data_IF_070184416704
#
_entry.id   IF_070184416704
#
_cell.length_a   1.000
_cell.length_b   1.000
_cell.length_c   1.000
_cell.angle_alpha   90.00
_cell.angle_beta   90.00
_cell.angle_gamma   90.00
#
_symmetry.space_group_name_H-M   'P 1'
#
loop_
_entity.id
_entity.type
_entity.pdbx_description
1 polymer ?
#
# COMPACT_ATOMS: atom_id res chain seq x y z
N UNK A 1 15.37 9.50 -4.64
CA UNK A 1 14.23 9.54 -4.35
C UNK A 1 13.81 8.38 -5.19
N UNK A 2 12.97 7.15 -4.51
CA UNK A 2 12.40 6.09 -4.55
C UNK A 2 11.63 6.36 -6.40
N UNK A 3 11.43 5.34 -7.55
CA UNK A 3 10.83 5.08 -8.29
C UNK A 3 9.39 4.24 -7.77
N UNK A 4 8.65 4.84 -8.20
CA UNK A 4 6.99 3.83 -8.07
C UNK A 4 6.47 3.73 -9.10
N UNK A 5 5.83 2.23 -9.16
CA UNK A 5 4.56 1.99 -10.14
C UNK A 5 3.99 1.20 -9.89
N UNK A 6 2.73 1.15 -10.57
CA UNK A 6 1.16 0.98 -9.97
C UNK A 6 0.79 -0.75 -10.96
N UNK A 7 1.15 -2.04 -10.67
CA UNK A 7 0.85 -3.11 -11.34
C UNK A 7 -0.42 -3.31 -11.15
N UNK A 8 -1.52 -3.46 -12.03
CA UNK A 8 -2.54 -4.41 -12.29
C UNK A 8 -2.00 -5.73 -11.81
N UNK A 9 -2.64 -6.17 -10.72
CA UNK A 9 -1.93 -7.97 -10.42
C UNK A 9 -3.50 -8.61 -10.65
N UNK A 10 -3.93 -9.73 -11.28
CA UNK A 10 -5.46 -10.54 -11.20
C UNK A 10 -5.24 -11.21 -10.08
N UNK A 11 -5.64 -11.39 -9.26
CA UNK A 11 -5.39 -12.34 -7.44
C UNK A 11 -7.13 -12.95 -6.99
N UNK A 12 -6.81 -14.03 -6.80
CA UNK A 12 -7.78 -14.48 -6.36
C UNK A 12 -7.73 -14.09 -5.01
N UNK A 13 -9.32 -13.43 -4.31
CA UNK A 13 -9.62 -13.04 -2.97
C UNK A 13 -10.34 -13.88 -2.62
N UNK A 14 -10.47 -13.38 -0.92
CA UNK A 14 -11.53 -14.68 -0.22
C UNK A 14 -12.80 -14.30 -0.25
N UNK A 15 -13.42 -13.09 -1.42
CA UNK A 15 -14.76 -12.81 -2.22
C UNK A 15 -14.61 -13.80 -3.23
N UNK A 16 -13.89 -14.52 -3.47
CA UNK A 16 -14.50 -15.26 -4.46
C UNK A 16 -13.87 -14.82 -6.09
N UNK A 17 -12.89 -15.85 -7.19
CA UNK A 17 -12.74 -15.25 -8.41
C UNK A 17 -11.40 -14.78 -8.55
N UNK A 18 -10.88 -14.27 -9.59
CA UNK A 18 -10.04 -13.44 -10.05
C UNK A 18 -10.30 -12.27 -9.76
N UNK A 19 -9.85 -10.95 -9.16
CA UNK A 19 -10.44 -9.41 -9.10
C UNK A 19 -9.13 -9.04 -9.62
N UNK A 20 -9.27 -7.63 -10.31
CA UNK A 20 -8.02 -6.87 -10.63
C UNK A 20 -7.34 -6.18 -9.42
N UNK A 21 -6.23 -6.45 -8.66
CA UNK A 21 -6.19 -5.64 -7.76
C UNK A 21 -4.72 -4.42 -8.35
N UNK A 22 -4.56 -2.81 -7.57
CA UNK A 22 -3.28 -2.52 -7.67
C UNK A 22 -2.48 -3.00 -6.39
N UNK A 23 -1.23 -2.89 -7.26
CA UNK A 23 -0.46 -3.01 -6.40
C UNK A 23 0.86 -2.25 -6.62
N UNK A 24 1.55 -1.47 -5.51
CA UNK A 24 2.40 -0.13 -5.75
C UNK A 24 3.66 -0.97 -5.53
N UNK A 25 4.71 -0.82 -6.93
CA UNK A 25 6.28 -1.33 -6.55
C UNK A 25 6.87 -0.11 -6.60
N UNK A 26 8.08 -0.42 -5.14
CA UNK A 26 9.26 0.49 -5.30
C UNK A 26 10.69 0.39 -6.01
N UNK A 27 11.34 0.68 -6.45
CA UNK A 27 12.36 0.29 -7.66
C UNK A 27 12.01 -1.43 -7.98
N UNK A 28 10.70 -1.20 -8.55
CA UNK A 28 10.81 -2.56 -9.20
C UNK A 28 10.74 -3.84 -7.73
N UNK A 29 10.23 -3.36 -6.57
CA UNK A 29 10.08 -4.55 -5.27
C UNK A 29 8.62 -4.34 -5.51
N UNK A 30 7.86 -5.15 -5.35
CA UNK A 30 6.27 -5.07 -4.39
C UNK A 30 6.02 -4.30 -3.03
N UNK A 31 5.53 -3.52 -2.91
CA UNK A 31 5.16 -2.98 -1.51
C UNK A 31 5.11 -4.49 -0.35
N UNK A 32 4.01 -5.22 -0.75
CA UNK A 32 3.98 -6.61 0.61
C UNK A 32 5.12 -7.13 0.71
N UNK A 33 6.14 -7.30 -0.30
CA UNK A 33 7.60 -7.94 0.00
C UNK A 33 8.55 -6.77 0.31
N UNK A 34 8.17 -5.93 0.45
CA UNK A 34 9.14 -4.97 1.63
C UNK A 34 8.68 -4.86 2.66
N UNK A 35 7.18 -4.26 2.93
CA UNK A 35 6.54 -4.90 4.40
C UNK A 35 6.97 -5.82 4.79
N UNK A 36 6.93 -7.00 4.31
CA UNK A 36 7.02 -8.53 5.08
C UNK A 36 8.06 -8.33 5.25
N UNK A 37 9.73 -7.99 5.10
CA UNK A 37 10.66 -7.64 5.32
C UNK A 37 10.83 -6.95 6.68
N UNK A 38 10.52 -5.91 6.67
CA UNK A 38 10.30 -5.34 8.14
C UNK A 38 9.11 -5.83 9.13
N UNK A 39 7.77 -6.36 8.75
CA UNK A 39 7.02 -6.99 10.07
C UNK A 39 7.52 -8.85 10.00
N UNK A 40 8.61 -9.19 9.65
CA UNK A 40 8.97 -10.79 9.60
C UNK A 40 9.79 -11.03 10.88
N UNK A 41 10.75 -9.98 11.76
CA UNK A 41 11.22 -9.96 13.08
C UNK A 41 10.06 -10.22 13.84
N UNK A 42 9.22 -9.70 13.95
CA UNK A 42 7.96 -9.29 15.08
C UNK A 42 6.70 -10.33 15.03
N UNK A 43 6.25 -11.06 13.81
CA UNK A 43 5.83 -12.11 13.14
C UNK A 43 6.27 -13.15 13.72
N UNK A 44 7.53 -13.42 13.61
CA UNK A 44 8.36 -14.88 14.53
C UNK A 44 8.02 -14.47 15.89
N UNK A 45 8.58 -13.65 16.41
CA UNK A 45 8.57 -13.48 17.82
C UNK A 45 7.00 -13.97 18.20
N UNK A 46 5.64 -13.76 17.47
CA UNK A 46 4.49 -14.16 18.33
C UNK A 46 4.24 -15.36 17.22
N UNK A 47 5.02 -16.10 16.56
CA UNK A 47 5.21 -17.26 15.98
C UNK A 47 4.27 -17.75 15.01
N UNK A 48 3.88 -16.23 13.80
CA UNK A 48 2.67 -16.39 13.06
C UNK A 48 3.37 -16.05 11.96
N UNK A 49 4.62 -16.14 11.32
CA UNK A 49 5.70 -15.86 10.02
C UNK A 49 5.20 -15.54 9.25
N UNK A 50 3.72 -16.08 8.83
CA UNK A 50 3.39 -15.98 7.74
C UNK A 50 2.09 -14.57 7.45
N UNK A 51 1.62 -14.25 8.59
CA UNK A 51 1.32 -12.94 8.59
C UNK A 51 2.06 -11.97 8.11
N UNK A 52 3.54 -11.47 8.16
CA UNK A 52 4.28 -10.68 7.52
C UNK A 52 3.96 -10.53 6.18
N UNK A 53 3.60 -9.49 5.62
CA UNK A 53 3.27 -9.41 4.41
C UNK A 53 2.00 -9.58 3.97
N UNK A 54 1.50 -10.29 4.59
CA UNK A 54 0.12 -10.81 4.38
C UNK A 54 -1.05 -10.10 3.89
N UNK A 55 -0.37 -9.05 2.69
CA UNK A 55 -1.41 -8.28 2.12
C UNK A 55 -1.95 -8.92 0.55
N UNK A 56 -3.04 -8.27 0.00
CA UNK A 56 -3.31 -7.78 -1.78
C UNK A 56 -3.00 -6.48 -1.74
N UNK A 57 -3.18 -6.12 -3.38
CA UNK A 57 -3.44 -4.65 -3.75
C UNK A 57 -4.64 -4.29 -3.01
N UNK A 58 -5.07 -3.55 -3.28
CA UNK A 58 -6.21 -2.71 -3.21
C UNK A 58 -7.30 -2.91 -5.04
N UNK A 59 -8.56 -2.99 -4.85
CA UNK A 59 -8.97 -2.95 -5.98
C UNK A 59 -9.08 -2.25 -6.41
N UNK A 60 -8.80 -2.50 -8.22
CA UNK A 60 -7.94 -1.37 -8.91
C UNK A 60 -9.10 -0.24 -9.36
N UNK A 61 -10.32 -0.64 -9.30
CA UNK A 61 -11.60 0.12 -9.84
C UNK A 61 -12.12 1.17 -8.67
N UNK A 62 -11.40 1.07 -7.52
CA UNK A 62 -11.39 2.05 -6.17
C UNK A 62 -10.46 3.14 -6.38
N UNK A 63 -9.30 2.79 -6.42
CA UNK A 63 -7.98 3.59 -5.92
C UNK A 63 -7.20 3.53 -7.60
N UNK A 64 -7.63 3.47 -8.62
CA UNK A 64 -6.67 3.86 -10.24
C UNK A 64 -7.31 5.38 -10.52
N UNK A 65 -6.52 5.57 -11.26
CA UNK A 65 -6.84 6.77 -11.88
C UNK A 65 -7.96 6.97 -12.23
N UNK A 66 -8.58 8.19 -12.34
CA UNK A 66 -8.54 9.39 -12.36
C UNK A 66 -8.72 9.59 -10.53
N UNK A 67 -8.51 8.37 -9.54
CA UNK A 67 -8.83 8.81 -8.02
C UNK A 67 -7.81 9.57 -7.50
N UNK A 68 -7.92 9.81 -6.70
CA UNK A 68 -6.49 10.35 -6.13
C UNK A 68 -6.20 10.20 -4.76
N UNK A 69 -6.42 9.01 -4.35
CA UNK A 69 -6.35 7.71 -3.61
C UNK A 69 -4.88 7.96 -3.03
N UNK A 70 -3.65 8.14 -4.13
CA UNK A 70 -2.35 7.93 -3.67
C UNK A 70 -2.07 9.14 -3.41
N UNK A 71 -2.52 10.20 -3.98
CA UNK A 71 -2.14 11.90 -4.07
C UNK A 71 -2.71 12.63 -2.39
N UNK A 72 -2.62 11.67 -1.22
CA UNK A 72 -3.36 12.45 -0.11
C UNK A 72 -4.62 13.02 0.12
N UNK A 73 -5.60 12.89 -0.91
CA UNK A 73 -7.22 12.37 -1.12
C UNK A 73 -7.49 11.15 -0.68
N UNK A 74 -7.16 10.22 0.25
CA UNK A 74 -7.93 8.65 0.19
C UNK A 74 -9.48 8.86 0.07
N UNK A 75 -9.59 7.98 -0.71
CA UNK A 75 -11.17 7.43 -0.63
C UNK A 75 -11.10 6.28 0.18
N UNK A 76 -10.11 5.23 0.62
CA UNK A 76 -9.87 4.20 1.53
C UNK A 76 -8.90 4.99 2.91
N UNK A 77 -9.52 5.00 4.08
CA UNK A 77 -9.02 5.44 4.99
C UNK A 77 -9.18 4.39 6.73
N UNK A 78 -8.59 4.37 7.18
CA UNK A 78 -8.53 2.97 8.08
C UNK A 78 -8.92 3.87 9.66
N UNK A 79 -8.00 5.11 9.98
CA UNK A 79 -8.30 5.47 10.75
C UNK A 79 -8.99 6.84 10.48
N UNK A 80 -9.67 7.41 9.61
CA UNK A 80 -9.71 8.59 9.56
C UNK A 80 -9.19 9.79 10.16
N UNK A 81 -7.89 9.65 9.95
CA UNK A 81 -6.81 10.63 10.67
C UNK A 81 -6.06 11.15 9.41
N UNK A 82 -6.73 10.75 7.59
CA UNK A 82 -5.88 11.52 6.92
C UNK A 82 -4.66 10.34 6.35
N UNK A 83 -5.07 9.27 7.24
CA UNK A 83 -3.66 8.15 6.69
C UNK A 83 -4.64 7.39 4.98
N UNK A 84 -3.92 7.02 4.21
CA UNK A 84 -4.23 6.53 3.01
C UNK A 84 -3.77 5.17 3.10
N UNK A 85 -4.86 3.83 2.77
CA UNK A 85 -4.74 2.37 2.70
C UNK A 85 -3.82 2.26 1.57
N UNK A 86 -2.33 1.76 1.40
CA UNK A 86 -1.59 1.17 0.50
C UNK A 86 -1.71 -0.15 0.43
N UNK A 87 -2.42 -1.12 0.88
CA UNK A 87 -2.40 -2.39 0.75
C UNK A 87 -3.85 -2.81 1.56
N UNK A 88 -4.04 -3.56 1.25
CA UNK A 88 -5.56 -4.59 2.37
C UNK A 88 -5.38 -6.17 2.07
N UNK A 89 -6.29 -6.74 2.97
CA UNK A 89 -6.55 -8.13 3.12
C UNK A 89 -6.95 -9.05 1.95
N UNK A 90 -5.82 -9.99 2.19
CA UNK A 90 -6.56 -11.32 1.17
C UNK A 90 -7.34 -12.01 0.83
N UNK A 91 -8.34 -11.51 1.99
CA UNK A 91 -9.91 -11.87 1.98
C UNK A 91 -10.86 -11.17 1.26
N UNK A 92 -10.27 -10.06 0.63
CA UNK A 92 -10.86 -9.08 -0.40
C UNK A 92 -10.97 -8.01 0.33
N UNK A 93 -11.86 -8.07 1.52
CA UNK A 93 -12.02 -6.69 2.58
C UNK A 93 -10.52 -6.01 2.78
N UNK A 94 -10.34 -4.68 2.02
CA UNK A 94 -9.02 -4.25 2.95
C UNK A 94 -9.12 -3.91 4.36
N UNK A 95 -10.15 -3.52 4.65
CA UNK A 95 -10.12 -2.95 6.18
C UNK A 95 -9.82 -4.35 7.06
N UNK A 96 -9.92 -5.46 6.51
CA UNK A 96 -9.75 -6.51 7.50
C UNK A 96 -8.05 -6.66 7.95
N UNK A 97 -7.25 -5.84 7.20
CA UNK A 97 -6.00 -6.16 7.68
C UNK A 97 -5.02 -4.74 6.89
N UNK A 98 -5.74 -3.70 7.04
CA UNK A 98 -4.55 -2.53 6.18
C UNK A 98 -3.22 -2.36 6.50
N UNK A 99 -2.59 -2.19 5.72
CA UNK A 99 -1.29 -1.51 5.67
C UNK A 99 -1.64 -0.06 5.16
N UNK A 100 -1.46 0.77 6.32
CA UNK A 100 -1.71 2.45 6.02
C UNK A 100 0.02 3.20 5.89
N UNK A 101 -0.75 4.69 5.45
CA UNK A 101 0.39 5.37 5.36
C UNK A 101 0.01 7.19 5.34
N UNK A 102 0.85 7.77 6.00
CA UNK A 102 0.73 8.81 5.57
C UNK A 102 0.65 9.23 4.34
N UNK A 103 0.48 10.11 3.33
CA UNK A 103 0.61 10.34 2.26
C UNK A 103 0.68 11.97 1.77
N UNK A 104 2.02 12.87 1.97
CA UNK A 104 2.21 14.11 1.72
C UNK A 104 2.23 14.54 0.09
N UNK A 105 2.01 15.57 -0.56
CA UNK A 105 2.06 15.55 -1.59
C UNK A 105 2.43 17.44 -1.26
N UNK A 106 3.53 17.68 -1.97
CA UNK A 106 4.23 19.28 -2.44
C UNK A 106 4.34 19.22 -3.43
N UNK A 107 4.74 20.18 -3.88
CA UNK A 107 5.25 21.05 -5.10
C UNK A 107 5.80 20.24 -6.36
N UNK A 108 6.94 19.44 -5.59
CA UNK A 108 7.71 18.27 -6.75
C UNK A 108 8.32 17.03 -5.89
N UNK A 109 7.54 16.80 -4.47
CA UNK A 109 7.11 15.24 -3.60
C UNK A 109 5.73 15.20 -3.37
N UNK A 110 6.20 13.48 -3.64
CA UNK A 110 4.85 12.60 -2.78
C UNK A 110 5.63 11.87 -1.94
N UNK A 111 5.54 12.57 -0.53
CA UNK A 111 5.70 11.27 0.47
C UNK A 111 5.59 10.19 1.35
N UNK A 112 5.42 9.17 1.50
CA UNK A 112 4.84 7.99 2.50
C UNK A 112 5.49 8.26 3.69
N UNK A 113 5.04 8.20 4.92
CA UNK A 113 5.46 8.15 6.35
C UNK A 113 4.50 7.56 7.25
N UNK A 114 4.57 7.45 8.84
CA UNK A 114 4.02 6.94 9.61
C UNK A 114 3.08 5.68 9.18
N UNK A 115 3.83 4.61 8.76
CA UNK A 115 3.43 3.47 9.23
C UNK A 115 2.48 2.49 9.57
N UNK A 116 1.33 2.27 9.64
CA UNK A 116 0.66 1.22 10.72
C UNK A 116 -0.37 0.26 10.30
N UNK A 117 -1.03 -0.22 10.86
CA UNK A 117 -1.75 -1.42 10.20
C UNK A 117 -3.09 -1.73 10.94
N UNK A 118 -2.92 -1.09 12.59
CA UNK A 118 -4.27 -1.03 12.96
C UNK A 118 -4.25 -2.43 14.15
N UNK A 119 -3.57 -3.29 14.25
CA UNK A 119 -4.53 -4.85 14.49
C UNK A 119 -3.21 -5.16 15.51
N UNK A 120 -1.77 -4.43 15.37
CA UNK A 120 -0.59 -5.09 15.87
C UNK A 120 0.52 -3.78 16.19
N UNK A 121 1.07 -4.30 17.10
CA UNK A 121 1.89 -3.01 17.38
C UNK A 121 3.40 -3.82 16.92
N UNK A 122 3.17 -3.40 15.40
CA UNK A 122 4.27 -4.09 15.13
C UNK A 122 5.50 -2.63 14.71
N UNK A 123 7.00 -2.19 14.56
CA UNK A 123 7.95 -1.76 14.62
C UNK A 123 7.91 -1.63 12.74
N UNK A 124 7.63 -0.26 12.48
CA UNK A 124 7.69 -0.19 10.98
C UNK A 124 9.10 1.26 10.53
N UNK A 125 9.93 1.29 11.70
CA UNK A 125 11.28 2.35 11.72
C UNK A 125 11.91 1.59 10.84
N UNK A 126 12.46 0.66 10.21
CA UNK A 126 12.96 0.43 9.17
C UNK A 126 12.76 0.69 7.57
N UNK A 127 11.27 0.64 7.64
CA UNK A 127 10.82 1.08 6.38
C UNK A 127 11.25 2.39 6.08
N UNK A 128 11.22 3.40 6.76
CA UNK A 128 11.57 4.83 6.99
C UNK A 128 10.61 5.24 5.98
N UNK A 129 10.89 7.27 6.38
CA UNK A 129 10.08 7.34 5.13
C UNK A 129 10.33 7.45 3.86
N UNK A 130 9.77 7.54 2.86
CA UNK A 130 10.09 7.09 1.50
C UNK A 130 9.03 8.35 0.65
N UNK A 131 10.24 8.76 -0.35
CA UNK A 131 9.85 10.11 -1.03
C UNK A 131 10.03 9.31 -2.36
N UNK A 132 9.21 10.45 -3.25
CA UNK A 132 8.89 10.35 -4.73
C UNK A 132 9.35 11.09 -5.07
N UNK A 133 9.67 11.57 -6.84
CA UNK A 133 9.58 12.83 -7.82
C UNK A 133 7.90 13.10 -8.04
N UNK A 134 7.54 13.96 -7.72
CA UNK A 134 5.83 13.77 -8.05
C UNK A 134 5.25 13.72 -9.88
N UNK A 135 6.08 13.97 -10.68
CA UNK A 135 5.75 14.19 -11.81
C UNK A 135 6.03 12.52 -12.17
N UNK A 136 7.19 11.90 -11.58
CA UNK A 136 7.47 10.42 -11.85
C UNK A 136 6.16 9.54 -11.06
N UNK A 137 5.58 10.26 -10.19
CA UNK A 137 4.89 9.63 -9.53
C UNK A 137 3.26 9.54 -9.84
N UNK A 138 2.76 10.95 -10.52
CA UNK A 138 1.66 11.06 -10.84
C UNK A 138 1.62 10.82 -12.30
N UNK A 139 2.85 10.28 -12.89
CA UNK A 139 2.62 9.40 -14.18
C UNK A 139 2.30 7.90 -14.25
N UNK A 140 3.09 7.26 -13.00
CA UNK A 140 3.02 5.94 -12.73
C UNK A 140 1.38 5.76 -12.24
N UNK A 141 0.37 6.81 -11.80
CA UNK A 141 -0.70 6.56 -11.08
C UNK A 141 -1.45 6.83 -12.33
N UNK A 142 -1.42 7.85 -13.39
CA UNK A 142 -1.55 7.84 -14.74
C UNK A 142 -1.97 6.46 -15.76
N UNK A 143 -1.01 6.17 -15.42
CA UNK A 143 -0.43 4.80 -16.39
C UNK A 143 -1.80 3.75 -16.18
N UNK A 144 -2.54 3.91 -14.55
CA UNK A 144 -3.54 3.12 -14.43
C UNK A 144 -4.83 3.11 -14.82
N UNK A 145 -5.22 4.24 -15.41
CA UNK A 145 -6.02 4.56 -16.26
C UNK A 145 -6.65 3.38 -17.28
N UNK A 146 -7.72 3.21 -17.43
CA UNK A 146 -8.13 2.35 -18.56
C UNK A 146 -8.21 2.94 -20.02
#
# INVERSE_FOLDING_TARGET
MERIEFRTIERELGVGGLLPTLVPYLNGVALPDLVRRVELPSARREGNPDLAGGYAGLLKDEVCWPSRHYLGDPVLSHFGTGDTVLLGCVCGEWGCWPFTAIVTVTADRVAWSGYRTGYRDWDYRELRDIAFDRSQYEQALRATAD
#
